data_IF_701013692945
#
_entry.id   IF_701013692945
#
_cell.length_a   1.000
_cell.length_b   1.000
_cell.length_c   1.000
_cell.angle_alpha   90.00
_cell.angle_beta   90.00
_cell.angle_gamma   90.00
#
_symmetry.space_group_name_H-M   'P 1'
#
loop_
_entity.id
_entity.type
_entity.pdbx_description
1 polymer ?
#
# COMPACT_ATOMS: atom_id res chain seq x y z
N UNK A 1 15.44 44.24 4.96
CA UNK A 1 15.23 43.54 3.63
C UNK A 1 15.53 42.41 4.57
N UNK A 2 16.49 41.59 5.40
CA UNK A 2 16.66 40.56 5.74
C UNK A 2 15.59 39.75 6.78
N UNK A 3 14.80 40.72 7.49
CA UNK A 3 13.64 40.69 7.97
C UNK A 3 11.98 40.31 7.05
N UNK A 4 11.51 40.75 5.90
CA UNK A 4 11.01 40.59 5.26
C UNK A 4 11.09 39.16 5.05
N UNK A 5 12.47 39.01 4.10
CA UNK A 5 12.47 37.17 3.65
C UNK A 5 12.10 36.70 4.41
N UNK A 6 12.68 36.26 5.51
CA UNK A 6 12.89 35.73 6.83
C UNK A 6 11.16 35.26 7.09
N UNK A 7 10.41 36.29 7.20
CA UNK A 7 8.52 36.50 7.14
C UNK A 7 8.28 35.39 6.11
N UNK A 8 8.46 35.60 5.18
CA UNK A 8 7.98 35.41 3.18
C UNK A 8 8.50 33.83 3.48
N UNK A 9 9.80 33.74 3.71
CA UNK A 9 10.31 32.18 3.74
C UNK A 9 9.22 31.23 4.90
N UNK A 10 9.30 31.73 5.99
CA UNK A 10 8.84 30.96 7.00
C UNK A 10 7.03 30.61 6.46
N UNK A 11 6.49 31.86 5.92
CA UNK A 11 4.72 31.36 5.49
C UNK A 11 4.78 30.43 4.21
N UNK A 12 5.88 30.15 3.26
CA UNK A 12 5.88 29.21 2.63
C UNK A 12 6.42 27.65 3.39
N UNK A 13 6.83 27.85 4.01
CA UNK A 13 7.44 26.77 4.86
C UNK A 13 6.12 26.27 5.22
N UNK A 14 5.10 26.90 6.13
CA UNK A 14 3.85 26.26 7.42
C UNK A 14 2.98 26.47 6.22
N UNK A 15 2.95 26.86 4.74
CA UNK A 15 1.75 26.46 3.72
C UNK A 15 2.32 25.17 2.84
N UNK A 16 3.47 24.80 2.95
CA UNK A 16 4.13 23.67 2.46
C UNK A 16 3.29 22.91 3.30
N UNK A 17 3.63 22.62 4.98
CA UNK A 17 3.67 21.68 5.84
C UNK A 17 1.50 21.72 6.14
N UNK A 18 1.12 22.76 6.27
CA UNK A 18 -0.29 22.53 6.07
C UNK A 18 -1.03 21.70 5.04
N UNK A 19 -0.58 21.62 3.52
CA UNK A 19 -0.61 20.82 2.60
C UNK A 19 -0.06 19.57 2.75
N UNK A 20 1.17 19.53 3.24
CA UNK A 20 1.57 17.71 3.75
C UNK A 20 0.63 17.06 4.53
N UNK A 21 0.27 17.97 5.97
CA UNK A 21 -0.76 17.23 6.93
C UNK A 21 -2.31 16.75 6.32
N UNK A 22 -2.76 17.91 5.13
CA UNK A 22 -4.02 17.42 4.73
C UNK A 22 -4.09 16.26 3.87
N UNK A 23 -3.01 16.38 2.79
CA UNK A 23 -2.36 15.13 1.94
C UNK A 23 -2.59 13.48 2.95
N UNK A 24 -1.70 13.41 3.85
CA UNK A 24 -1.82 12.12 4.43
C UNK A 24 -2.87 12.32 5.19
N UNK A 25 -3.57 13.08 5.69
CA UNK A 25 -4.79 12.81 6.23
C UNK A 25 -5.82 11.84 5.28
N UNK A 26 -6.16 12.13 4.02
CA UNK A 26 -6.52 11.69 3.06
C UNK A 26 -6.22 10.46 2.38
N UNK A 27 -4.76 9.99 2.42
CA UNK A 27 -4.23 8.69 2.89
C UNK A 27 -4.40 7.84 3.94
N UNK A 28 -4.89 8.08 5.11
CA UNK A 28 -5.01 7.90 6.43
C UNK A 28 -6.42 7.33 6.12
N UNK A 29 -7.24 8.36 5.68
CA UNK A 29 -8.99 7.94 5.25
C UNK A 29 -8.92 6.59 4.69
N UNK A 30 -7.76 7.00 3.11
CA UNK A 30 -7.88 5.64 2.30
C UNK A 30 -7.77 4.19 3.09
N UNK A 31 -6.86 4.39 3.85
CA UNK A 31 -6.03 2.96 4.58
C UNK A 31 -7.12 2.42 5.31
N UNK A 32 -7.82 3.38 6.72
CA UNK A 32 -9.51 3.09 6.72
C UNK A 32 -10.60 2.06 5.78
N UNK A 33 -10.64 2.65 4.77
CA UNK A 33 -11.67 2.46 3.99
C UNK A 33 -11.30 1.32 3.22
N UNK A 34 -10.22 0.94 2.77
CA UNK A 34 -10.01 -0.47 2.27
C UNK A 34 -9.55 -1.27 3.24
N UNK A 35 -9.53 -1.09 4.58
CA UNK A 35 -9.55 -2.10 5.78
C UNK A 35 -11.08 -2.23 6.11
N UNK A 36 -12.18 -1.76 5.59
CA UNK A 36 -13.28 -1.52 6.13
C UNK A 36 -14.04 -2.78 4.79
N UNK A 37 -13.03 -2.25 3.65
CA UNK A 37 -14.15 -3.19 2.34
C UNK A 37 -13.52 -4.27 2.35
N UNK A 38 -11.66 -4.56 3.18
CA UNK A 38 -11.40 -6.16 3.15
C UNK A 38 -12.18 -6.99 4.40
N UNK A 39 -12.17 -6.54 5.25
CA UNK A 39 -13.07 -7.32 6.66
C UNK A 39 -14.91 -6.97 5.82
N UNK A 40 -15.19 -6.04 4.90
CA UNK A 40 -16.59 -6.84 4.51
C UNK A 40 -16.38 -7.99 3.30
N UNK A 41 -15.32 -8.01 3.19
CA UNK A 41 -14.85 -9.75 2.08
C UNK A 41 -15.00 -8.88 0.41
N UNK A 42 -14.93 -7.44 0.14
CA UNK A 42 -14.82 -6.85 -0.65
C UNK A 42 -13.48 -6.29 -1.59
N UNK A 43 -12.83 -7.36 -1.78
CA UNK A 43 -11.25 -8.18 -1.92
C UNK A 43 -11.37 -7.19 -3.21
N UNK A 44 -12.19 -7.04 -4.17
CA UNK A 44 -11.49 -6.82 -5.71
C UNK A 44 -11.74 -5.55 -5.39
N UNK A 45 -12.82 -4.79 -4.84
CA UNK A 45 -12.94 -3.43 -4.71
C UNK A 45 -11.87 -2.78 -3.97
N UNK A 46 -11.13 -3.29 -2.38
CA UNK A 46 -10.04 -3.15 -1.52
C UNK A 46 -9.13 -3.06 -2.81
N UNK A 47 -8.52 -4.15 -3.69
CA UNK A 47 -7.27 -4.18 -4.37
C UNK A 47 -7.47 -3.03 -5.26
N UNK A 48 -8.19 -2.84 -6.11
CA UNK A 48 -8.16 -1.58 -7.32
C UNK A 48 -8.14 -0.16 -6.41
N UNK A 49 -8.83 0.06 -5.23
CA UNK A 49 -8.90 1.43 -4.78
C UNK A 49 -7.24 1.41 -3.89
N UNK A 50 -6.80 0.35 -3.26
CA UNK A 50 -5.66 0.14 -2.62
C UNK A 50 -4.39 0.86 -3.60
N UNK A 51 -4.49 -0.42 -5.11
CA UNK A 51 -3.29 0.15 -5.77
C UNK A 51 -3.30 1.59 -6.51
N UNK A 52 -4.37 2.11 -6.73
CA UNK A 52 -4.76 3.48 -7.29
C UNK A 52 -3.88 4.34 -6.25
N UNK A 53 -4.75 3.96 -5.15
CA UNK A 53 -4.31 4.79 -4.19
C UNK A 53 -2.64 4.78 -3.60
N UNK A 54 -2.37 3.85 -3.70
CA UNK A 54 -0.46 3.58 -4.04
C UNK A 54 0.20 3.91 -4.98
N UNK A 55 -0.12 4.23 -6.37
CA UNK A 55 0.65 5.21 -6.91
C UNK A 55 0.47 6.67 -7.18
N UNK A 56 -0.86 6.64 -6.16
CA UNK A 56 -1.13 8.04 -5.74
C UNK A 56 0.06 8.86 -4.95
N UNK A 57 0.20 7.86 -3.84
CA UNK A 57 1.09 8.33 -2.78
C UNK A 57 2.39 8.14 -3.11
N UNK A 58 2.83 6.96 -3.81
CA UNK A 58 4.66 6.85 -4.55
C UNK A 58 4.61 8.13 -5.73
N UNK A 59 4.11 8.65 -6.38
CA UNK A 59 3.97 9.58 -6.81
C UNK A 59 4.03 11.44 -6.61
N UNK A 60 3.48 11.35 -5.24
CA UNK A 60 3.64 12.31 -4.24
C UNK A 60 4.29 12.54 -2.96
N UNK A 61 4.94 11.57 -2.85
CA UNK A 61 5.76 10.95 -1.40
C UNK A 61 7.03 12.36 -1.41
N UNK A 62 7.59 13.48 -2.16
CA UNK A 62 8.26 14.61 -2.34
C UNK A 62 7.16 15.67 -1.72
N UNK A 63 6.39 15.36 -2.48
CA UNK A 63 5.34 16.53 -1.72
C UNK A 63 4.47 16.19 -0.78
N UNK A 64 4.71 15.32 0.00
CA UNK A 64 4.07 15.07 1.30
C UNK A 64 5.29 15.16 2.28
N UNK A 65 6.41 14.81 2.38
CA UNK A 65 7.33 15.14 2.84
C UNK A 65 7.79 13.93 3.49
N UNK A 66 7.45 12.59 3.18
CA UNK A 66 6.93 11.51 3.14
C UNK A 66 8.70 10.76 3.43
N UNK A 67 9.64 11.58 2.67
CA UNK A 67 10.94 10.72 1.98
C UNK A 67 11.98 11.77 3.14
N UNK A 68 12.07 12.58 3.42
CA UNK A 68 12.58 13.74 4.57
C UNK A 68 13.15 12.78 5.65
N UNK A 69 14.33 12.47 6.11
CA UNK A 69 15.49 12.86 7.11
C UNK A 69 15.53 14.07 8.07
N UNK A 70 15.06 14.31 8.79
CA UNK A 70 14.67 15.41 10.00
C UNK A 70 15.22 15.35 11.05
N UNK A 71 15.75 15.78 11.93
CA UNK A 71 16.43 15.70 13.41
C UNK A 71 14.83 15.71 14.21
N UNK A 72 13.47 16.17 13.83
CA UNK A 72 12.68 15.95 14.18
C UNK A 72 12.10 14.21 14.50
N UNK A 73 12.21 13.91 15.70
CA UNK A 73 11.70 12.07 16.48
C UNK A 73 10.36 12.24 16.16
N UNK A 74 9.48 13.20 16.54
CA UNK A 74 7.81 13.27 16.46
C UNK A 74 7.50 12.90 14.88
N UNK A 75 7.89 14.09 13.73
CA UNK A 75 7.85 13.71 12.49
C UNK A 75 8.40 12.79 12.41
N UNK A 76 9.81 11.80 12.59
CA UNK A 76 10.12 10.99 12.05
C UNK A 76 8.95 9.67 12.61
N UNK A 77 8.72 9.30 13.69
CA UNK A 77 7.97 8.56 14.18
C UNK A 77 6.52 8.61 13.53
N UNK A 78 5.61 9.79 13.13
CA UNK A 78 4.51 9.86 12.61
C UNK A 78 4.86 9.21 10.79
N UNK A 79 5.68 9.29 10.06
CA UNK A 79 6.43 9.13 8.91
C UNK A 79 6.49 7.22 8.84
N UNK A 80 7.01 6.90 10.06
CA UNK A 80 6.91 5.35 9.83
C UNK A 80 5.31 4.55 10.24
N UNK A 81 5.10 5.47 11.32
CA UNK A 81 3.13 4.99 11.65
C UNK A 81 2.79 4.85 10.35
N UNK A 82 2.85 5.82 9.31
CA UNK A 82 2.27 5.90 8.04
C UNK A 82 2.59 5.03 7.26
N UNK A 83 4.03 4.66 6.99
CA UNK A 83 4.87 3.36 6.04
C UNK A 83 4.28 2.60 6.43
N UNK A 84 4.09 1.76 8.19
CA UNK A 84 3.06 1.07 8.65
C UNK A 84 2.01 0.40 8.24
N UNK A 85 0.86 1.83 8.56
CA UNK A 85 -0.39 1.66 8.39
C UNK A 85 -0.71 1.38 6.33
N UNK A 86 0.18 1.77 5.62
CA UNK A 86 0.29 1.77 4.03
C UNK A 86 0.72 -0.04 4.01
N UNK A 87 1.90 -0.61 4.97
CA UNK A 87 2.23 -1.92 4.69
C UNK A 87 1.23 -3.25 4.88
N UNK A 88 0.23 -2.37 6.38
CA UNK A 88 -0.50 -3.35 6.55
C UNK A 88 -1.90 -3.51 5.86
N UNK A 89 -2.08 -2.38 4.83
CA UNK A 89 -2.94 -2.80 4.11
C UNK A 89 -2.92 -4.02 3.07
N UNK A 90 -1.45 -3.88 2.21
CA UNK A 90 -1.15 -4.72 1.64
C UNK A 90 -1.17 -6.11 1.96
N UNK A 91 -0.46 -6.13 3.45
CA UNK A 91 -0.60 -7.64 4.11
C UNK A 91 -2.17 -8.21 4.20
N UNK A 92 -2.79 -7.30 4.59
CA UNK A 92 -4.04 -7.64 5.21
C UNK A 92 -5.29 -7.85 3.97
N UNK A 93 -4.74 -7.66 2.83
CA UNK A 93 -5.04 -7.48 1.17
C UNK A 93 -4.77 -9.15 0.57
N UNK A 94 -3.49 -9.54 0.78
CA UNK A 94 -3.12 -10.90 0.46
C UNK A 94 -3.27 -11.68 2.01
N UNK A 95 -3.80 -11.79 2.93
CA UNK A 95 -3.94 -12.57 3.68
C UNK A 95 -5.12 -12.97 3.96
N UNK A 96 -6.31 -12.19 3.89
CA UNK A 96 -7.73 -12.38 3.16
C UNK A 96 -8.22 -13.07 2.52
N UNK A 97 -6.88 -13.03 0.92
CA UNK A 97 -7.00 -13.58 -0.04
C UNK A 97 -6.57 -14.79 -0.21
N UNK A 98 -5.46 -15.29 0.90
CA UNK A 98 -5.04 -16.16 1.31
C UNK A 98 -6.62 -17.22 2.08
N UNK A 99 -7.10 -16.76 3.11
CA UNK A 99 -8.19 -17.00 3.64
C UNK A 99 -9.22 -17.22 2.80
N UNK A 100 -9.56 -16.64 2.02
CA UNK A 100 -10.90 -16.61 0.98
C UNK A 100 -10.50 -17.99 0.19
N UNK A 101 -9.18 -18.41 -0.33
CA UNK A 101 -8.88 -19.41 -1.57
C UNK A 101 -8.67 -20.78 -0.16
N UNK A 102 -8.42 -20.56 0.59
CA UNK A 102 -8.17 -21.59 1.55
C UNK A 102 -9.46 -22.18 2.03
N UNK A 103 -10.96 -21.57 2.11
CA UNK A 103 -11.91 -21.42 2.52
C UNK A 103 -12.57 -22.28 1.30
N UNK A 104 -12.40 -21.86 -0.03
CA UNK A 104 -12.30 -22.11 -1.30
C UNK A 104 -12.47 -23.57 -1.57
N UNK A 105 -11.13 -23.77 -1.48
CA UNK A 105 -10.55 -25.15 -1.11
C UNK A 105 -11.39 -26.30 -0.32
N UNK A 106 -11.73 -26.23 0.85
CA UNK A 106 -12.27 -26.87 2.07
C UNK A 106 -13.94 -27.08 1.36
N UNK A 107 -14.58 -26.37 0.59
CA UNK A 107 -16.07 -25.88 0.59
C UNK A 107 -16.53 -26.36 -0.50
N UNK A 108 -15.49 -26.24 -1.79
CA UNK A 108 -15.42 -26.10 -2.86
C UNK A 108 -16.73 -25.22 -3.73
N UNK A 109 -16.38 -23.83 -2.79
CA UNK A 109 -17.63 -22.74 -3.47
C UNK A 109 -16.38 -21.54 -3.74
N UNK A 110 -16.21 -21.42 -4.78
CA UNK A 110 -15.58 -20.57 -4.97
C UNK A 110 -16.14 -18.94 -5.21
N UNK A 111 -15.95 -18.07 -4.25
CA UNK A 111 -16.23 -16.71 -3.76
C UNK A 111 -16.04 -15.54 -5.36
N UNK A 112 -17.29 -15.40 -5.96
CA UNK A 112 -17.06 -14.17 -7.01
C UNK A 112 -16.39 -12.95 -6.75
N UNK A 113 -15.79 -12.35 -5.73
CA UNK A 113 -14.92 -11.60 -4.99
C UNK A 113 -13.33 -12.35 -4.84
N UNK A 114 -13.37 -13.03 -4.98
CA UNK A 114 -11.53 -14.10 -5.17
C UNK A 114 -11.18 -13.44 -6.22
N UNK A 115 -9.86 -12.71 -6.26
CA UNK A 115 -8.53 -12.46 -7.30
C UNK A 115 -8.61 -13.88 -7.91
N UNK A 116 -8.19 -13.10 -8.83
CA UNK A 116 -7.44 -14.43 -9.96
C UNK A 116 -6.12 -14.35 -9.80
N UNK A 117 -5.19 -15.36 -10.04
CA UNK A 117 -4.03 -14.89 -10.13
C UNK A 117 -3.41 -14.67 -10.85
N UNK A 118 -4.20 -14.11 -12.02
CA UNK A 118 -3.08 -12.90 -12.85
C UNK A 118 -3.49 -11.32 -12.47
N UNK A 119 -4.93 -11.20 -12.00
CA UNK A 119 -4.71 -10.18 -10.81
C UNK A 119 -4.08 -9.96 -9.51
N UNK A 120 -3.68 -11.15 -8.56
CA UNK A 120 -2.79 -11.34 -7.86
C UNK A 120 -1.08 -11.08 -8.31
N UNK A 121 -0.89 -11.68 -9.35
CA UNK A 121 0.68 -11.40 -10.03
C UNK A 121 0.64 -9.73 -10.57
N UNK A 122 -0.44 -9.44 -11.05
CA UNK A 122 -0.43 -7.89 -11.07
C UNK A 122 -0.16 -7.18 -9.92
N UNK A 123 -0.71 -7.34 -9.27
CA UNK A 123 -0.46 -6.90 -8.32
C UNK A 123 0.96 -6.67 -7.47
N UNK A 124 1.40 -7.98 -7.47
CA UNK A 124 3.06 -8.10 -7.17
C UNK A 124 4.06 -6.94 -8.04
N UNK A 125 3.65 -7.05 -9.50
CA UNK A 125 4.56 -6.78 -10.51
C UNK A 125 4.57 -5.34 -10.13
N UNK A 126 3.17 -4.60 -10.01
CA UNK A 126 2.86 -3.47 -9.70
C UNK A 126 3.27 -2.81 -8.34
N UNK A 127 3.44 -3.68 -7.16
CA UNK A 127 4.48 -3.26 -6.23
C UNK A 127 5.62 -3.31 -6.24
N UNK A 128 6.48 -3.90 -6.93
CA UNK A 128 7.78 -4.11 -6.99
C UNK A 128 8.39 -2.61 -7.68
N UNK A 129 7.48 -2.24 -9.55
CA UNK A 129 7.60 -0.96 -9.66
C UNK A 129 7.46 -0.09 -8.28
N UNK A 130 6.28 0.24 -7.50
CA UNK A 130 6.79 1.03 -6.78
C UNK A 130 8.14 1.22 -5.79
N UNK A 131 7.99 0.30 -5.53
CA UNK A 131 9.42 0.44 -4.87
C UNK A 131 10.91 0.78 -5.33
N UNK A 132 10.93 0.53 -7.04
CA UNK A 132 11.79 0.81 -7.83
C UNK A 132 11.88 2.40 -7.65
N UNK A 133 10.54 3.02 -7.64
CA UNK A 133 10.43 4.62 -7.56
C UNK A 133 11.08 5.20 -6.12
N UNK A 134 10.21 4.66 -5.42
CA UNK A 134 10.74 4.74 -3.72
C UNK A 134 12.14 4.94 -3.45
N UNK A 135 13.09 4.08 -3.99
CA UNK A 135 14.44 3.98 -4.12
C UNK A 135 15.28 4.70 -4.28
N UNK A 136 14.81 5.52 -5.53
CA UNK A 136 15.00 7.06 -6.04
C UNK A 136 14.88 8.59 -4.57
N UNK A 137 13.89 7.83 -3.67
CA UNK A 137 14.11 8.87 -2.27
C UNK A 137 15.18 8.46 -1.42
N UNK A 138 15.71 7.24 -1.47
CA UNK A 138 16.45 6.77 -0.33
C UNK A 138 14.93 5.59 0.97
N UNK A 139 14.33 5.38 0.44
CA UNK A 139 13.32 4.48 1.03
C UNK A 139 13.36 3.31 0.57
N UNK A 140 14.61 3.05 1.15
CA UNK A 140 14.89 1.86 1.34
C UNK A 140 14.77 0.91 2.18
N UNK A 141 15.10 1.37 3.39
CA UNK A 141 15.24 1.18 4.60
C UNK A 141 13.97 0.41 5.27
N UNK A 142 14.34 -0.98 6.37
CA UNK A 142 13.35 -1.57 6.40
C UNK A 142 12.00 -1.11 7.42
N UNK A 143 11.95 0.47 7.61
CA UNK A 143 11.20 0.54 8.60
C UNK A 143 10.35 2.11 7.84
N UNK A 144 11.35 2.29 6.97
CA UNK A 144 10.60 3.73 5.61
C UNK A 144 10.33 3.34 4.04
N UNK A 145 9.33 3.20 3.81
CA UNK A 145 9.36 2.19 2.44
C UNK A 145 8.32 1.27 2.39
N UNK A 146 8.01 0.69 1.92
CA UNK A 146 7.12 -0.59 0.94
C UNK A 146 7.69 -2.10 1.71
N UNK A 147 7.18 -2.66 2.20
CA UNK A 147 7.51 -4.05 2.99
C UNK A 147 7.29 -5.37 2.16
N UNK A 148 8.52 -5.14 0.49
CA UNK A 148 8.58 -5.54 -0.42
C UNK A 148 8.21 -7.20 0.28
N UNK A 149 9.28 -7.68 0.21
CA UNK A 149 9.67 -9.18 1.02
C UNK A 149 8.77 -9.33 1.32
N UNK A 150 8.19 -8.77 2.16
CA UNK A 150 6.81 -9.50 3.01
C UNK A 150 5.15 -10.00 2.03
N UNK A 151 5.03 -8.47 1.38
CA UNK A 151 3.92 -8.54 1.12
C UNK A 151 4.07 -9.36 -0.44
N UNK A 152 5.48 -9.49 -1.29
CA UNK A 152 5.61 -10.57 -2.27
C UNK A 152 5.48 -11.53 -1.76
N UNK A 153 5.68 -12.30 -1.15
CA UNK A 153 5.82 -13.71 0.06
C UNK A 153 4.44 -14.09 0.10
N UNK A 154 3.50 -13.33 0.77
CA UNK A 154 1.81 -13.51 0.90
C UNK A 154 1.44 -13.59 -0.78
N UNK A 155 1.76 -12.78 -1.43
CA UNK A 155 0.93 -13.10 -2.64
C UNK A 155 1.45 -14.35 -3.83
N UNK A 156 3.11 -14.88 -3.11
CA UNK A 156 3.50 -15.99 -4.12
C UNK A 156 2.64 -16.93 -2.99
N UNK A 157 1.99 -16.92 -2.12
CA UNK A 157 1.53 -18.46 -1.58
C UNK A 157 0.37 -18.29 -1.38
N UNK A 158 -0.78 -16.78 -2.08
CA UNK A 158 -2.05 -17.00 -2.68
C UNK A 158 -1.94 -18.18 -4.36
N UNK A 159 -1.04 -17.46 -5.30
CA UNK A 159 -0.48 -18.03 -6.33
C UNK A 159 -0.69 -19.58 -6.40
N UNK A 160 0.13 -19.58 -5.30
CA UNK A 160 0.52 -21.24 -4.64
C UNK A 160 -0.73 -21.97 -4.66
N UNK A 161 -1.63 -21.54 -3.65
CA UNK A 161 -2.45 -22.07 -3.46
C UNK A 161 -3.92 -22.38 -4.89
N UNK A 162 -3.70 -21.40 -5.56
CA UNK A 162 -4.56 -21.06 -6.82
C UNK A 162 -4.05 -22.13 -7.58
N UNK A 163 -3.10 -22.46 -7.78
CA UNK A 163 -1.51 -23.04 -8.98
C UNK A 163 -2.63 -24.43 -8.35
N UNK A 164 -2.17 -25.14 -7.58
CA UNK A 164 -1.89 -26.47 -6.84
C UNK A 164 -3.51 -26.88 -7.19
N UNK A 165 -4.85 -26.24 -7.72
CA UNK A 165 -5.58 -26.55 -6.97
C UNK A 165 -6.74 -26.40 -8.41
N UNK A 166 -6.19 -25.63 -9.45
CA UNK A 166 -7.10 -25.33 -10.76
C UNK A 166 -7.46 -27.05 -10.84
N UNK A 167 -8.55 -27.06 -11.49
CA UNK A 167 -9.30 -28.04 -11.83
C UNK A 167 -8.56 -28.59 -13.29
N UNK A 168 -8.19 -29.57 -13.20
CA UNK A 168 -7.23 -29.78 -14.53
C UNK A 168 -8.58 -30.10 -15.53
N UNK A 169 -8.72 -29.17 -16.52
CA UNK A 169 -9.45 -28.92 -17.45
C UNK A 169 -9.59 -30.08 -18.19
N UNK A 170 -10.88 -31.08 -17.79
CA UNK A 170 -11.54 -32.08 -18.40
C UNK A 170 -11.67 -31.84 -19.65
N UNK A 171 -10.41 -31.73 -20.42
CA UNK A 171 -10.63 -32.42 -21.80
C UNK A 171 -11.51 -33.35 -22.12
N UNK A 172 -12.50 -32.86 -23.05
CA UNK A 172 -13.41 -33.26 -23.39
C UNK A 172 -12.99 -33.61 -24.85
#
# INVERSE_FOLDING_TARGET
MALSQRREEARIQIGFQEVSVQGLEEYKRLFRLVFQDIKSRQIKKASNELLEGSWRLVNSVTALGLHEDVDDETKRNERLEFWRDFNLCWEALGQRQKEITQMALKTGIWPGDMLSTDIITSLGDQLVAMCDILQTHGLVDYEMGIWEEQITHIFIECIDLLARNRPKSREF
#
